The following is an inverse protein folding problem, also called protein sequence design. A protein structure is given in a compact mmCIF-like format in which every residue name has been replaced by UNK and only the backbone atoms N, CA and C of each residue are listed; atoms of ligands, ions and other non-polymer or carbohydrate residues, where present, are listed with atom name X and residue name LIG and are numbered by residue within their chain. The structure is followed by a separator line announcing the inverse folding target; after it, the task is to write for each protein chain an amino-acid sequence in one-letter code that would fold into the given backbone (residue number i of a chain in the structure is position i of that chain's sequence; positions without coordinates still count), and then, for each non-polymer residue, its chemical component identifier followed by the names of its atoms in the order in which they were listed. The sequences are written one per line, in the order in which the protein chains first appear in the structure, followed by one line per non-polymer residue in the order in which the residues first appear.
data_IF_936762890871
#
_entry.id   IF_936762890871
#
_cell.length_a   1.000
_cell.length_b   1.000
_cell.length_c   1.000
_cell.angle_alpha   90.00
_cell.angle_beta   90.00
_cell.angle_gamma   90.00
#
_symmetry.space_group_name_H-M   'P 1'
#
loop_
_entity.id
_entity.type
_entity.pdbx_description
1 polymer ?
#
# COMPACT_ATOMS: atom_id res chain seq x y z
N UNK A 1 5.30 8.13 21.84
CA UNK A 1 4.55 8.19 20.68
C UNK A 1 4.70 7.27 19.62
N UNK A 2 3.50 7.71 19.10
CA UNK A 2 3.32 6.20 17.68
C UNK A 2 3.58 6.61 16.27
N UNK A 3 4.49 7.97 16.28
CA UNK A 3 4.97 8.74 15.23
C UNK A 3 6.31 8.05 15.00
N UNK A 4 6.67 7.24 14.07
CA UNK A 4 8.15 6.74 13.42
C UNK A 4 9.25 8.33 13.69
N UNK A 5 9.90 8.06 14.33
CA UNK A 5 10.83 9.60 13.90
C UNK A 5 11.38 9.03 12.20
N UNK A 6 11.82 10.25 11.48
CA UNK A 6 12.21 10.28 10.01
C UNK A 6 13.28 9.50 10.08
N UNK A 7 14.19 9.63 10.97
CA UNK A 7 15.09 9.00 11.22
C UNK A 7 15.94 7.99 11.55
N UNK A 8 14.76 7.49 12.36
CA UNK A 8 14.24 6.01 12.85
C UNK A 8 14.04 5.08 11.70
N UNK A 9 13.04 5.74 10.88
CA UNK A 9 12.28 4.69 9.42
C UNK A 9 13.32 4.84 8.80
N UNK A 10 14.22 5.60 8.54
CA UNK A 10 15.13 5.83 6.94
C UNK A 10 16.48 4.77 7.67
N UNK A 11 17.07 4.93 9.08
CA UNK A 11 18.30 3.89 9.48
C UNK A 11 17.10 2.28 9.26
N UNK A 12 15.82 2.46 9.54
CA UNK A 12 15.13 0.71 9.19
C UNK A 12 15.83 0.11 8.04
N UNK A 13 15.00 1.27 7.39
CA UNK A 13 15.41 0.80 5.82
C UNK A 13 16.14 0.60 4.94
N UNK A 14 17.43 1.28 5.87
CA UNK A 14 18.71 1.03 5.45
C UNK A 14 19.07 -0.04 5.80
N UNK A 15 19.20 -0.22 6.61
CA UNK A 15 19.46 -1.55 7.46
C UNK A 15 18.55 -3.19 7.00
N UNK A 16 17.76 -3.15 6.95
CA UNK A 16 16.37 -3.86 6.26
C UNK A 16 16.41 -4.22 4.95
N UNK A 17 16.83 -3.22 4.05
CA UNK A 17 16.76 -2.88 2.31
C UNK A 17 14.79 -2.41 2.31
N UNK A 18 14.83 -1.39 1.48
CA UNK A 18 13.85 -0.89 1.13
C UNK A 18 12.74 -1.66 -0.07
N UNK A 19 11.79 -2.02 -0.14
CA UNK A 19 10.67 -2.98 -0.85
C UNK A 19 9.97 -1.60 -1.70
N UNK A 20 10.21 -0.82 -1.31
CA UNK A 20 9.01 0.38 -1.55
C UNK A 20 10.05 1.36 -2.89
N UNK A 21 8.86 1.66 -3.84
CA UNK A 21 9.24 2.59 -5.02
C UNK A 21 8.90 3.73 -4.27
N UNK A 22 8.32 4.30 -3.41
CA UNK A 22 7.95 5.43 -2.97
C UNK A 22 7.71 5.59 -1.63
N UNK A 23 8.40 6.15 -0.53
CA UNK A 23 8.09 6.56 1.02
C UNK A 23 7.87 7.90 1.60
N UNK A 24 6.39 7.45 1.64
CA UNK A 24 5.94 9.24 1.95
C UNK A 24 5.70 9.14 4.00
N UNK A 25 6.32 10.33 4.40
CA UNK A 25 5.93 10.51 6.07
C UNK A 25 4.71 11.21 6.23
N UNK A 26 3.79 10.90 6.96
CA UNK A 26 2.42 11.26 7.46
C UNK A 26 2.20 12.16 8.88
N UNK A 27 3.29 13.29 8.93
CA UNK A 27 3.44 13.63 10.73
C UNK A 27 2.30 14.06 10.90
N UNK A 28 1.58 14.31 10.07
CA UNK A 28 0.03 15.33 10.96
C UNK A 28 -1.07 14.26 10.77
N UNK A 29 -0.86 13.23 10.59
CA UNK A 29 -1.44 12.21 10.40
C UNK A 29 -3.02 12.45 9.45
N UNK A 30 -2.94 13.30 8.18
CA UNK A 30 -3.89 13.62 7.60
C UNK A 30 -4.19 12.41 6.53
N UNK A 31 -3.34 11.85 6.33
CA UNK A 31 -3.85 10.58 5.11
C UNK A 31 -3.99 9.20 5.74
N UNK A 32 -3.47 8.97 7.67
CA UNK A 32 -4.56 8.24 8.20
C UNK A 32 -6.02 8.33 8.29
N UNK A 33 -6.59 9.76 8.56
CA UNK A 33 -7.84 10.25 8.60
C UNK A 33 -8.36 10.36 7.17
N UNK A 34 -7.79 10.24 6.81
CA UNK A 34 -8.90 10.39 5.04
C UNK A 34 -8.21 8.91 4.58
N UNK A 35 -8.07 7.92 4.89
CA UNK A 35 -8.15 6.53 4.75
C UNK A 35 -8.97 6.04 5.84
N UNK A 36 -9.02 6.51 6.48
CA UNK A 36 -9.50 5.83 7.98
C UNK A 36 -8.92 4.60 8.63
N UNK A 37 -7.55 4.88 9.02
CA UNK A 37 -6.50 3.99 9.46
C UNK A 37 -7.19 4.08 10.69
N UNK A 38 -6.90 3.26 11.91
CA UNK A 38 -7.03 2.99 13.06
C UNK A 38 -6.17 2.81 13.71
N UNK A 39 -5.37 1.62 13.42
CA UNK A 39 -4.12 1.11 14.09
C UNK A 39 -3.15 0.36 12.63
N UNK A 40 -1.99 0.67 13.15
CA UNK A 40 -0.88 0.06 11.76
C UNK A 40 -0.52 -1.66 12.56
N UNK A 41 0.24 -2.62 12.00
CA UNK A 41 0.20 -2.16 9.82
C UNK A 41 -1.21 -2.79 9.45
N UNK A 42 -1.34 -1.48 7.87
CA UNK A 42 -2.63 -1.73 7.22
C UNK A 42 -2.10 -1.48 5.79
N UNK A 43 -2.91 -2.45 5.10
CA UNK A 43 -2.26 -3.02 3.06
C UNK A 43 -3.93 -2.74 2.52
N UNK A 44 -3.06 -1.57 1.70
CA UNK A 44 -4.56 -1.18 0.79
C UNK A 44 -3.85 -1.55 -0.76
N UNK A 45 -5.08 -2.49 -1.67
CA UNK A 45 -5.06 -2.76 -2.72
C UNK A 45 -5.82 -1.21 -3.80
N UNK A 46 -4.54 -0.39 -4.27
CA UNK A 46 -5.53 0.69 -5.26
C UNK A 46 -5.64 0.43 -6.56
N UNK A 47 -6.61 0.63 -7.54
CA UNK A 47 -6.60 0.53 -8.85
C UNK A 47 -5.95 1.98 -9.75
N UNK A 48 -5.52 1.83 -10.73
CA UNK A 48 -5.03 2.98 -11.59
C UNK A 48 -6.25 4.29 -12.01
N UNK A 49 -7.56 4.06 -11.19
CA UNK A 49 -8.34 5.43 -11.03
C UNK A 49 -8.27 6.08 -9.54
N UNK A 50 -7.03 5.67 -9.02
CA UNK A 50 -7.12 5.61 -7.46
C UNK A 50 -8.43 4.96 -6.73
N UNK A 51 -9.16 4.25 -6.73
CA UNK A 51 -9.80 3.66 -6.19
C UNK A 51 -9.77 2.60 -5.40
N UNK A 52 -9.53 2.12 -3.70
CA UNK A 52 -9.73 1.53 -2.83
C UNK A 52 -10.42 -0.03 -3.43
N UNK A 53 -9.61 -1.14 -3.59
CA UNK A 53 -10.43 -2.34 -4.46
C UNK A 53 -10.60 -3.75 -3.17
N UNK A 54 -9.44 -3.40 -2.38
CA UNK A 54 -9.10 -3.82 -1.15
C UNK A 54 -8.52 -3.44 -0.31
N UNK A 55 -8.63 -3.54 1.67
CA UNK A 55 -7.86 -3.38 2.58
C UNK A 55 -7.49 -4.52 3.48
N UNK A 56 -6.72 -4.74 4.24
CA UNK A 56 -6.18 -5.95 5.24
C UNK A 56 -6.05 -4.87 6.34
N UNK A 57 -6.20 -5.09 7.55
CA UNK A 57 -5.67 -4.90 8.74
C UNK A 57 -5.13 -5.82 9.26
N UNK A 58 -3.81 -5.72 9.91
CA UNK A 58 -2.75 -6.86 10.15
C UNK A 58 -1.61 -6.98 9.40
N UNK A 59 -0.56 -8.05 9.98
CA UNK A 59 0.75 -8.16 9.43
C UNK A 59 0.56 -8.43 7.85
N UNK A 60 0.85 -8.28 7.07
CA UNK A 60 0.87 -8.98 5.39
C UNK A 60 1.61 -10.29 5.53
N UNK A 61 0.85 -11.10 5.54
CA UNK A 61 2.22 -12.77 5.45
C UNK A 61 2.25 -13.32 4.02
N UNK A 62 2.46 -14.26 3.60
CA UNK A 62 2.42 -14.42 2.20
C UNK A 62 1.12 -15.14 2.02
N UNK A 63 0.44 -15.79 3.30
CA UNK A 63 -0.98 -16.82 2.65
C UNK A 63 -1.74 -15.54 2.85
N UNK A 64 -1.90 -14.39 3.47
CA UNK A 64 -2.28 -13.28 2.79
C UNK A 64 -2.54 -13.04 1.48
N UNK A 65 -1.23 -12.68 0.95
CA UNK A 65 -0.92 -12.02 -0.01
C UNK A 65 -1.46 -13.40 -1.22
N UNK A 66 -1.51 -14.85 -1.38
CA UNK A 66 -1.86 -15.80 -1.99
C UNK A 66 -3.20 -15.98 -2.05
N UNK A 67 -3.78 -15.81 -0.92
CA UNK A 67 -5.39 -16.05 -0.64
C UNK A 67 -6.73 -15.06 -0.60
N UNK A 68 -6.07 -14.40 -0.44
CA UNK A 68 -6.95 -12.71 -0.28
C UNK A 68 -5.89 -11.58 -1.97
N UNK A 69 -5.10 -11.10 -1.83
CA UNK A 69 -4.47 -10.05 -2.63
C UNK A 69 -4.52 -10.33 -4.33
N UNK A 70 -3.94 -11.44 -4.13
CA UNK A 70 -3.61 -11.51 -5.45
C UNK A 70 -4.77 -11.52 -6.19
N UNK A 71 -6.00 -12.58 -5.57
CA UNK A 71 -7.39 -12.85 -6.16
C UNK A 71 -8.19 -11.64 -6.53
N UNK A 72 -8.06 -10.62 -5.22
CA UNK A 72 -8.42 -9.24 -5.97
C UNK A 72 -7.94 -8.73 -6.84
N UNK A 73 -6.61 -8.56 -7.08
CA UNK A 73 -5.70 -7.93 -7.86
C UNK A 73 -6.53 -8.73 -9.40
N UNK A 74 -6.15 -9.57 -9.47
CA UNK A 74 -6.52 -10.64 -10.68
C UNK A 74 -8.16 -10.24 -11.15
N UNK A 75 -8.68 -9.66 -10.18
CA UNK A 75 -10.52 -9.31 -10.66
C UNK A 75 -10.43 -8.00 -11.35
N UNK A 76 -9.49 -6.95 -10.70
CA UNK A 76 -9.19 -5.50 -11.11
C UNK A 76 -8.88 -5.78 -12.22
N UNK A 77 -7.93 -6.49 -13.16
CA UNK A 77 -7.25 -6.39 -13.96
C UNK A 77 -7.90 -7.35 -14.82
N UNK A 78 -9.12 -7.93 -14.91
CA UNK A 78 -9.99 -8.77 -15.68
C UNK A 78 -10.96 -7.88 -15.95
N UNK A 79 -11.26 -6.71 -15.41
CA UNK A 79 -12.38 -5.68 -15.86
C UNK A 79 -11.92 -4.41 -16.16
N UNK A 80 -12.27 -4.10 -17.33
CA UNK A 80 -12.55 -3.04 -18.31
C UNK A 80 -11.77 -1.65 -17.79
N UNK A 81 -12.01 -1.37 -16.66
CA UNK A 81 -11.98 -0.08 -15.56
C UNK A 81 -10.30 -0.25 -15.41
N UNK A 82 -9.44 -0.92 -15.87
CA UNK A 82 -7.83 -0.75 -15.69
C UNK A 82 -7.90 0.42 -16.60
N UNK A 83 -6.44 1.12 -15.50
CA UNK A 83 -6.47 2.41 -16.09
C UNK A 83 -5.78 2.03 -17.73
N UNK A 84 -5.42 3.34 -18.41
CA UNK A 84 -4.42 3.47 -19.72
C UNK A 84 -3.11 2.90 -19.14
N UNK A 85 -2.99 2.14 -19.85
CA UNK A 85 -1.67 1.23 -19.71
C UNK A 85 -0.64 2.31 -19.74
N UNK A 86 -0.06 2.40 -18.09
CA UNK A 86 1.29 3.11 -17.93
C UNK A 86 2.50 2.70 -18.16
N UNK A 87 2.40 1.51 -18.78
CA UNK A 87 3.44 0.88 -19.87
C UNK A 87 3.39 0.91 -21.47
N UNK A 88 2.09 1.31 -21.70
CA UNK A 88 2.46 1.78 -23.45
C UNK A 88 3.57 2.70 -23.58
N UNK A 89 4.77 1.67 -24.52
CA UNK A 89 5.75 2.75 -24.70
C UNK A 89 5.59 3.57 -25.74
N UNK A 90 5.97 4.50 -26.00
CA UNK A 90 6.04 5.58 -27.32
C UNK A 90 7.39 5.32 -27.73
#
# INVERSE_FOLDING_TARGET
SWKDERADALRWLEQLGNPYLLVVADKDSRTAIDFGIAAAPETFLVDGRGVVRWKYSGMLTQSIIDTQLIPALSKIERSPTAAPDLHAKQ
#
